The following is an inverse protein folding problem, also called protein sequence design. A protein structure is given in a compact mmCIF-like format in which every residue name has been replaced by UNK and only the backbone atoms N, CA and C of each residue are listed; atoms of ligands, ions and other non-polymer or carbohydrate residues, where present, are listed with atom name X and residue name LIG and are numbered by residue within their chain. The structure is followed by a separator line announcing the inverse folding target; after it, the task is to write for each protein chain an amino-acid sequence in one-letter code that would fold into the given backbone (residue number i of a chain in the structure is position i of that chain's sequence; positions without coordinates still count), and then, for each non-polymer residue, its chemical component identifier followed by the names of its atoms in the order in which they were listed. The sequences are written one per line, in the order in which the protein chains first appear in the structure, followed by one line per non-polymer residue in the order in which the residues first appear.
data_IF_141234265983
#
_entry.id   IF_141234265983
#
_cell.length_a   1.000
_cell.length_b   1.000
_cell.length_c   1.000
_cell.angle_alpha   90.00
_cell.angle_beta   90.00
_cell.angle_gamma   90.00
#
_symmetry.space_group_name_H-M   'P 1'
#
loop_
_entity.id
_entity.type
_entity.pdbx_description
1 polymer ?
#
# COMPACT_ATOMS: atom_id res chain seq x y z
N UNK A 1 15.07 22.73 45.88
CA UNK A 1 15.36 21.76 44.91
C UNK A 1 13.84 20.83 44.38
N UNK A 2 13.16 21.19 43.80
CA UNK A 2 11.85 20.49 43.13
C UNK A 2 12.41 19.72 41.68
N UNK A 3 12.66 18.77 41.69
CA UNK A 3 12.55 17.61 41.42
C UNK A 3 11.47 17.65 39.62
N UNK A 4 11.81 18.26 38.53
CA UNK A 4 10.82 18.66 37.59
C UNK A 4 10.80 16.60 37.11
N UNK A 5 9.84 15.71 37.45
CA UNK A 5 9.29 14.78 36.83
C UNK A 5 9.37 15.30 35.11
N UNK A 6 10.04 14.65 34.40
CA UNK A 6 10.15 14.50 32.73
C UNK A 6 8.88 13.18 32.63
N UNK A 7 7.67 13.78 32.21
CA UNK A 7 6.98 13.03 31.36
C UNK A 7 7.34 13.02 30.21
N UNK A 8 8.16 11.70 29.73
CA UNK A 8 8.20 11.16 28.70
C UNK A 8 7.15 10.78 27.85
N UNK A 9 5.92 11.46 27.04
CA UNK A 9 5.12 11.06 26.37
C UNK A 9 5.65 10.07 24.97
N UNK A 10 5.75 9.01 25.68
CA UNK A 10 5.82 8.01 23.97
C UNK A 10 4.73 8.56 23.27
N UNK A 11 4.85 8.14 22.10
CA UNK A 11 3.65 8.34 21.06
C UNK A 11 2.86 7.50 21.13
N UNK A 12 1.82 7.26 22.06
CA UNK A 12 0.61 6.39 22.07
C UNK A 12 -0.68 6.40 21.08
N UNK A 13 -0.42 5.69 19.95
CA UNK A 13 -1.12 5.76 19.29
C UNK A 13 -2.62 5.22 20.12
N UNK A 14 -4.11 6.30 19.60
CA UNK A 14 -5.52 6.00 19.88
C UNK A 14 -5.33 4.38 19.80
N UNK A 15 -6.02 3.23 20.65
CA UNK A 15 -6.70 2.24 20.74
C UNK A 15 -8.12 2.13 20.29
N UNK A 16 -8.12 1.18 19.19
CA UNK A 16 -9.88 0.93 19.26
C UNK A 16 -10.26 2.00 18.23
N UNK A 17 -9.59 2.84 17.84
CA UNK A 17 -10.11 3.58 16.50
C UNK A 17 -9.78 3.45 15.49
N UNK A 18 -10.20 4.25 13.89
CA UNK A 18 -9.38 4.49 12.97
C UNK A 18 -8.29 5.48 12.82
N UNK A 19 -7.04 4.94 12.52
CA UNK A 19 -6.10 5.67 13.05
C UNK A 19 -4.98 5.76 11.80
N UNK A 20 -4.86 6.73 11.66
CA UNK A 20 -3.59 6.86 10.35
C UNK A 20 -2.10 7.15 11.16
N UNK A 21 -1.42 5.95 10.42
CA UNK A 21 0.47 5.97 11.29
C UNK A 21 1.12 5.54 9.94
N UNK A 22 1.81 7.18 9.94
CA UNK A 22 2.90 7.38 8.72
C UNK A 22 3.97 7.36 9.70
N UNK A 23 4.81 5.70 8.82
CA UNK A 23 6.23 5.32 9.33
C UNK A 23 6.83 4.77 7.94
N UNK A 24 8.23 4.45 8.61
CA UNK A 24 8.90 3.53 7.01
C UNK A 24 8.47 1.97 7.51
N UNK A 25 8.57 1.27 5.68
CA UNK A 25 7.90 0.03 5.76
C UNK A 25 9.81 -0.32 5.90
N UNK A 26 9.87 -1.40 7.27
CA UNK A 26 10.62 -2.77 7.17
C UNK A 26 10.27 -3.64 6.66
N UNK A 27 10.59 -4.22 5.34
CA UNK A 27 10.43 -5.45 4.69
C UNK A 27 9.05 -5.34 3.88
N UNK A 28 9.06 -4.79 2.72
CA UNK A 28 8.19 -4.67 1.85
C UNK A 28 8.41 -5.53 0.59
N UNK A 29 7.60 -6.03 -0.08
CA UNK A 29 7.50 -6.76 -1.18
C UNK A 29 6.00 -6.88 -1.39
N UNK A 30 5.05 -5.39 -1.29
CA UNK A 30 3.85 -5.36 -1.62
C UNK A 30 3.28 -4.07 -2.19
N UNK A 31 3.35 -4.16 -3.08
CA UNK A 31 2.31 -4.42 -3.74
C UNK A 31 2.43 -4.80 -4.87
N UNK A 32 2.16 -6.25 -5.39
CA UNK A 32 1.74 -6.14 -6.75
C UNK A 32 0.43 -5.92 -7.30
N UNK A 33 -0.16 -4.68 -7.77
CA UNK A 33 -1.10 -4.55 -8.54
C UNK A 33 -0.58 -4.12 -9.77
N UNK A 34 -1.07 -5.53 -10.48
CA UNK A 34 -1.09 -5.70 -11.82
C UNK A 34 -2.19 -5.26 -12.48
N UNK A 35 -2.29 -4.28 -12.96
CA UNK A 35 -3.02 -3.68 -14.03
C UNK A 35 -2.83 -3.63 -15.04
N UNK A 36 -4.03 -4.95 -16.10
CA UNK A 36 -3.97 -5.13 -17.36
C UNK A 36 -4.78 -4.29 -17.43
N UNK A 37 -4.49 -2.87 -18.50
CA UNK A 37 -5.55 -2.24 -19.70
C UNK A 37 -5.63 -3.16 -21.12
N UNK A 38 -6.23 -4.29 -20.96
CA UNK A 38 -6.56 -4.88 -22.09
C UNK A 38 -8.32 -4.19 -22.06
N UNK A 39 -8.99 -4.64 -23.31
CA UNK A 39 -10.75 -4.48 -23.80
C UNK A 39 -11.50 -4.60 -22.01
N UNK A 40 -10.96 -5.34 -21.30
CA UNK A 40 -11.35 -5.98 -20.03
C UNK A 40 -10.72 -5.16 -19.29
N UNK A 41 -10.42 -4.54 -18.31
CA UNK A 41 -9.77 -4.05 -17.02
C UNK A 41 -9.53 -5.16 -16.19
N UNK A 42 -8.61 -6.00 -15.98
CA UNK A 42 -7.54 -6.72 -15.05
C UNK A 42 -6.73 -6.58 -14.23
N UNK A 43 -7.51 -6.42 -12.85
CA UNK A 43 -7.04 -6.22 -11.58
C UNK A 43 -6.17 -7.06 -10.60
N UNK A 44 -5.31 -7.06 -10.33
CA UNK A 44 -4.57 -8.54 -9.35
C UNK A 44 -4.21 -7.50 -8.01
N UNK A 45 -4.21 -8.21 -7.18
CA UNK A 45 -3.50 -7.38 -6.09
C UNK A 45 -3.11 -8.46 -4.93
N UNK A 46 -1.89 -8.75 -4.51
CA UNK A 46 -1.63 -9.14 -3.63
C UNK A 46 -1.02 -8.50 -2.84
N UNK A 47 -1.30 -8.47 -0.98
CA UNK A 47 -1.06 -7.82 -0.11
C UNK A 47 -0.56 -8.93 0.76
N UNK A 48 0.36 -9.44 1.42
CA UNK A 48 1.07 -9.94 2.92
C UNK A 48 1.10 -8.89 4.23
N UNK A 49 1.15 -9.71 5.13
CA UNK A 49 1.27 -9.36 6.36
C UNK A 49 2.37 -8.47 6.44
N UNK A 50 2.88 -7.12 7.06
CA UNK A 50 4.18 -6.28 6.70
C UNK A 50 4.19 -5.62 7.76
N UNK A 51 5.84 -5.10 8.40
CA UNK A 51 6.18 -4.28 9.21
C UNK A 51 6.20 -3.00 9.22
N UNK A 52 5.60 -1.93 10.15
CA UNK A 52 6.11 -0.60 9.50
C UNK A 52 7.19 -0.34 11.13
N UNK A 53 7.97 0.81 10.87
CA UNK A 53 8.86 1.15 11.61
C UNK A 53 9.24 2.16 11.82
N UNK A 54 9.44 3.10 12.85
CA UNK A 54 9.87 4.56 13.17
C UNK A 54 11.55 4.12 13.28
N UNK A 55 12.38 4.59 12.31
CA UNK A 55 13.75 4.50 12.97
C UNK A 55 14.08 5.14 14.15
N UNK A 56 13.81 6.44 14.31
CA UNK A 56 14.02 7.38 15.36
C UNK A 56 13.74 6.66 16.81
N UNK A 57 12.14 6.70 16.89
CA UNK A 57 11.30 6.05 18.35
C UNK A 57 11.63 5.15 18.11
N UNK A 58 12.44 3.53 17.76
CA UNK A 58 12.30 2.21 17.18
C UNK A 58 10.57 1.58 17.36
N UNK A 59 9.90 2.17 17.19
CA UNK A 59 8.53 1.81 16.98
C UNK A 59 8.05 1.02 15.85
N UNK A 60 7.55 -0.32 15.80
CA UNK A 60 7.58 -1.71 14.94
C UNK A 60 6.13 -1.89 15.69
N UNK A 61 4.79 -1.88 14.10
CA UNK A 61 3.46 -1.85 14.04
C UNK A 61 3.68 -3.33 12.59
N UNK A 62 2.76 -4.15 13.30
CA UNK A 62 2.37 -5.20 12.55
C UNK A 62 1.25 -4.91 11.65
N UNK A 63 1.26 -4.49 10.52
CA UNK A 63 0.20 -4.27 9.37
C UNK A 63 -0.77 -6.21 9.23
N UNK A 64 -1.78 -6.18 9.37
CA UNK A 64 -2.42 -7.49 9.24
C UNK A 64 -3.33 -7.00 7.69
N UNK A 65 -2.87 -7.47 6.88
CA UNK A 65 -3.15 -7.40 5.39
C UNK A 65 -3.98 -9.16 4.61
N UNK A 66 -2.88 -9.78 5.01
CA UNK A 66 -2.81 -10.95 4.59
C UNK A 66 -4.51 -12.04 4.32
N UNK A 67 -4.37 -12.81 3.67
CA UNK A 67 -5.45 -13.60 2.48
C UNK A 67 -7.38 -13.59 3.29
N UNK A 68 -7.47 -12.47 2.75
CA UNK A 68 -9.20 -11.66 3.42
C UNK A 68 -9.46 -10.45 3.67
N UNK A 69 -8.39 -9.98 4.01
CA UNK A 69 -8.45 -8.62 4.13
C UNK A 69 -8.23 -7.71 3.26
N UNK A 70 -9.62 -6.67 3.35
CA UNK A 70 -9.52 -5.71 1.80
C UNK A 70 -8.53 -5.19 1.98
N UNK A 71 -7.35 -4.18 0.79
CA UNK A 71 -7.05 -3.52 1.17
C UNK A 71 -7.24 -2.57 0.11
N UNK A 72 -7.54 -0.96 0.01
CA UNK A 72 -6.82 0.39 -0.26
C UNK A 72 -5.43 0.28 -0.91
N UNK A 73 -5.27 0.46 -2.05
CA UNK A 73 -3.80 0.55 -1.91
C UNK A 73 -4.04 2.28 -2.93
N UNK A 74 -2.81 3.13 -2.28
CA UNK A 74 -2.80 4.76 -2.93
C UNK A 74 -1.04 4.40 -3.07
N UNK A 75 -0.59 3.79 -4.50
CA UNK A 75 0.76 3.36 -4.52
C UNK A 75 0.05 4.05 -6.41
N UNK A 76 1.55 4.66 -6.88
CA UNK A 76 1.78 5.80 -8.22
C UNK A 76 2.15 4.11 -9.10
N UNK A 77 1.00 3.63 -10.30
CA UNK A 77 1.52 2.36 -10.71
C UNK A 77 2.66 3.00 -12.05
N UNK A 78 3.57 2.27 -12.21
CA UNK A 78 4.40 1.81 -13.48
C UNK A 78 4.26 1.35 -14.49
N UNK A 79 4.00 1.71 -15.56
CA UNK A 79 4.54 1.15 -16.94
C UNK A 79 5.35 -0.18 -17.02
N UNK A 80 4.94 -1.64 -16.92
CA UNK A 80 6.28 -2.26 -16.73
C UNK A 80 5.92 -2.78 -18.36
N UNK A 81 5.12 -3.31 -18.89
CA UNK A 81 5.15 -3.51 -20.12
C UNK A 81 4.15 -2.83 -21.26
N UNK A 82 4.78 -2.18 -22.38
CA UNK A 82 3.80 -1.64 -23.26
C UNK A 82 3.82 -2.48 -24.48
N UNK A 83 2.92 -3.08 -24.75
CA UNK A 83 2.63 -3.97 -26.34
C UNK A 83 1.45 -3.21 -27.18
N UNK A 84 2.32 -3.23 -28.15
CA UNK A 84 1.71 -2.22 -29.61
C UNK A 84 2.02 -3.07 -31.06
N UNK A 85 1.54 -3.19 -32.14
CA UNK A 85 1.69 -3.95 -33.48
C UNK A 85 3.41 -3.48 -33.39
N UNK A 86 3.56 -3.20 -33.41
CA UNK A 86 5.27 -2.72 -33.92
C UNK A 86 5.83 -3.05 -32.78
N UNK A 87 6.15 -3.79 -31.48
CA UNK A 87 6.47 -4.14 -30.71
C UNK A 87 6.12 -5.74 -30.05
N UNK A 88 5.68 -6.50 -31.40
CA UNK A 88 4.90 -7.72 -30.64
C UNK A 88 6.30 -8.85 -30.28
N UNK A 89 7.27 -8.84 -30.07
CA UNK A 89 7.87 -9.97 -29.28
C UNK A 89 7.74 -9.57 -27.76
N UNK A 90 6.92 -10.79 -27.43
CA UNK A 90 6.48 -10.64 -25.91
C UNK A 90 7.66 -11.95 -25.40
N UNK A 91 7.76 -11.81 -24.44
CA UNK A 91 8.58 -12.81 -23.28
C UNK A 91 7.80 -14.09 -22.93
N UNK A 92 8.18 -15.27 -23.11
CA UNK A 92 7.33 -16.79 -23.24
C UNK A 92 6.86 -16.72 -21.50
N UNK A 93 7.29 -16.09 -20.52
CA UNK A 93 6.86 -16.00 -19.29
C UNK A 93 5.58 -15.25 -19.15
N UNK A 94 5.25 -13.71 -19.96
CA UNK A 94 4.90 -13.25 -19.93
C UNK A 94 3.25 -13.92 -20.99
N UNK A 95 3.65 -14.50 -21.90
CA UNK A 95 2.23 -15.12 -22.96
C UNK A 95 1.83 -16.55 -22.19
N UNK A 96 2.49 -17.00 -21.02
CA UNK A 96 2.27 -18.08 -20.13
C UNK A 96 1.38 -17.57 -19.26
N UNK A 97 1.97 -16.57 -18.78
CA UNK A 97 0.62 -15.38 -17.75
C UNK A 97 -0.74 -14.89 -18.02
N UNK A 98 -0.89 -14.38 -19.12
CA UNK A 98 -1.94 -14.44 -20.11
C UNK A 98 -2.72 -15.34 -20.72
N UNK A 99 -2.31 -16.47 -20.54
CA UNK A 99 -2.54 -18.18 -21.04
C UNK A 99 -3.29 -18.18 -19.99
N UNK A 100 -2.66 -18.19 -18.58
CA UNK A 100 -3.38 -18.84 -16.96
C UNK A 100 -4.51 -18.03 -17.09
N UNK A 101 -4.46 -17.16 -17.83
CA UNK A 101 -5.47 -16.11 -17.21
C UNK A 101 -6.98 -16.09 -18.36
N UNK A 102 -6.48 -16.63 -19.45
CA UNK A 102 -7.65 -16.88 -20.90
C UNK A 102 -7.61 -15.23 -21.66
N UNK A 103 -6.26 -14.58 -20.92
CA UNK A 103 -6.23 -12.93 -22.00
C UNK A 103 -5.12 -13.53 -23.51
N UNK A 104 -6.00 -13.16 -24.32
CA UNK A 104 -5.10 -12.85 -25.74
C UNK A 104 -4.56 -11.79 -25.77
N UNK A 105 -3.18 -11.84 -26.69
CA UNK A 105 -2.65 -10.48 -27.03
C UNK A 105 -3.02 -10.30 -28.63
N UNK A 106 -3.34 -10.91 -28.62
CA UNK A 106 -3.85 -10.69 -30.40
C UNK A 106 -4.34 -9.11 -30.79
N UNK A 107 -3.85 -8.30 -31.22
CA UNK A 107 -3.71 -7.19 -32.07
C UNK A 107 -4.39 -6.10 -31.23
N UNK A 108 -4.26 -6.25 -30.08
CA UNK A 108 -4.75 -5.36 -28.78
C UNK A 108 -3.44 -4.72 -28.80
N UNK A 109 -3.24 -3.07 -28.44
CA UNK A 109 -2.46 -2.28 -27.71
C UNK A 109 -2.97 -2.69 -25.66
N UNK A 110 -1.69 -3.46 -25.20
CA UNK A 110 -1.92 -3.52 -24.02
C UNK A 110 -0.90 -3.13 -22.96
N UNK A 111 -1.42 -2.67 -22.11
CA UNK A 111 -0.52 -2.05 -21.32
C UNK A 111 -0.54 -3.25 -19.68
N UNK A 112 0.25 -3.42 -19.36
CA UNK A 112 0.81 -3.70 -17.57
C UNK A 112 1.22 -2.85 -16.58
N UNK A 113 0.25 -2.45 -16.03
CA UNK A 113 0.67 -1.53 -15.01
C UNK A 113 0.94 -2.22 -13.66
N UNK A 114 2.66 -1.96 -13.10
CA UNK A 114 2.74 -2.57 -11.16
C UNK A 114 2.82 -1.28 -10.63
N UNK A 115 2.44 -0.94 -9.50
CA UNK A 115 2.73 -0.27 -8.20
C UNK A 115 2.63 -1.25 -6.85
N UNK A 116 4.19 -0.98 -6.81
CA UNK A 116 4.54 -1.64 -5.20
C UNK A 116 5.22 -1.03 -4.52
N UNK A 117 5.18 -0.96 -3.31
CA UNK A 117 5.78 -0.48 -2.04
C UNK A 117 7.44 -1.49 -1.83
N UNK A 118 8.68 -1.02 -1.36
CA UNK A 118 9.85 -1.18 -1.29
C UNK A 118 10.38 -0.64 0.25
N UNK A 119 11.15 -1.41 0.25
CA UNK A 119 11.76 -1.46 1.53
C UNK A 119 12.45 -0.12 2.04
N UNK A 120 12.53 0.29 2.87
CA UNK A 120 12.67 1.58 3.50
C UNK A 120 11.89 3.30 2.54
N UNK A 121 10.82 2.41 2.05
CA UNK A 121 9.72 3.47 1.63
C UNK A 121 9.08 3.80 3.09
N UNK A 122 8.45 5.06 2.49
CA UNK A 122 7.61 5.56 4.24
C UNK A 122 5.87 5.67 3.64
N UNK A 123 5.39 5.12 4.29
CA UNK A 123 3.95 4.78 4.18
C UNK A 123 3.05 5.05 5.06
N UNK A 124 2.01 5.47 4.36
CA UNK A 124 1.08 5.76 5.78
C UNK A 124 -0.04 4.77 5.59
N UNK A 125 -0.52 3.98 6.66
CA UNK A 125 -1.24 3.21 7.18
C UNK A 125 -2.60 3.71 7.85
N UNK A 126 -3.58 3.51 7.09
CA UNK A 126 -4.63 3.65 8.35
C UNK A 126 -5.77 2.44 8.53
N UNK A 127 -6.38 2.15 9.58
CA UNK A 127 -6.72 0.75 10.14
C UNK A 127 -7.21 1.10 11.40
N UNK A 128 -7.68 0.24 11.69
CA UNK A 128 -7.43 0.14 13.77
C UNK A 128 -6.45 0.08 14.65
N UNK A 129 -5.96 0.34 15.22
CA UNK A 129 -4.64 0.01 16.32
C UNK A 129 -5.25 -0.83 17.35
N UNK A 130 -4.88 -2.11 17.61
CA UNK A 130 -4.69 -3.02 18.51
C UNK A 130 -3.56 -3.18 18.96
N UNK A 131 -3.27 -4.02 20.28
CA UNK A 131 -2.47 -3.90 20.98
C UNK A 131 -2.24 -5.65 21.32
N UNK A 132 -1.84 -6.48 20.97
CA UNK A 132 -1.82 -7.81 21.08
C UNK A 132 -0.57 -8.37 22.17
N UNK A 133 -0.76 -8.33 23.45
CA UNK A 133 0.30 -8.66 24.33
C UNK A 133 1.52 -6.70 24.20
N UNK A 134 2.83 -7.42 23.65
CA UNK A 134 4.24 -6.68 23.67
C UNK A 134 3.82 -6.43 21.38
N UNK A 135 2.70 -6.26 21.12
CA UNK A 135 3.05 -6.24 19.43
C UNK A 135 1.78 -5.29 19.34
N UNK A 136 2.01 -4.20 19.07
CA UNK A 136 1.22 -3.08 18.16
C UNK A 136 0.83 -3.89 16.88
N UNK A 137 -0.12 -3.78 16.80
CA UNK A 137 -0.87 -4.13 14.99
C UNK A 137 -1.78 -3.26 14.70
N UNK A 138 -1.85 -3.41 13.30
CA UNK A 138 -3.08 -2.06 12.81
C UNK A 138 -3.83 -3.16 11.86
N UNK A 139 -4.92 -3.52 12.33
CA UNK A 139 -6.14 -4.65 11.55
C UNK A 139 -7.31 -3.59 10.85
N UNK A 140 -7.69 -4.32 9.75
CA UNK A 140 -8.72 -3.59 8.91
C UNK A 140 -10.07 -2.90 10.10
N UNK A 141 -10.65 -2.21 9.26
CA UNK A 141 -11.67 -1.08 10.30
C UNK A 141 -13.10 -2.51 10.13
N UNK A 142 -14.26 -2.86 11.19
CA UNK A 142 -14.46 -3.60 11.03
C UNK A 142 -15.68 -2.85 10.06
N UNK A 143 -15.86 -1.70 10.19
CA UNK A 143 -16.87 -1.02 8.79
C UNK A 143 -16.04 -0.13 8.09
N UNK A 144 -16.74 0.19 6.64
CA UNK A 144 -15.69 0.89 5.20
C UNK A 144 -15.60 2.36 6.11
N UNK A 145 -14.77 2.91 5.63
CA UNK A 145 -14.22 4.24 5.81
C UNK A 145 -14.65 5.25 4.92
N UNK A 146 -15.62 6.40 4.73
CA UNK A 146 -16.06 6.98 3.96
C UNK A 146 -15.15 8.37 4.02
N UNK A 147 -14.90 8.65 3.42
CA UNK A 147 -13.95 9.93 2.75
C UNK A 147 -15.68 11.03 2.99
N UNK A 148 -15.53 12.08 3.52
CA UNK A 148 -16.64 13.11 3.89
C UNK A 148 -16.76 13.89 2.40
N UNK A 149 -18.24 14.24 1.96
CA UNK A 149 -18.27 15.07 1.24
C UNK A 149 -17.49 16.61 1.20
N UNK A 150 -16.94 17.12 -0.01
CA UNK A 150 -16.59 18.24 0.31
C UNK A 150 -16.94 18.66 -1.07
N UNK A 151 -17.99 19.09 -0.70
CA UNK A 151 -18.77 20.32 -2.54
C UNK A 151 -17.69 21.28 -2.91
N UNK A 152 -17.33 21.98 -1.93
CA UNK A 152 -16.38 22.90 -2.42
C UNK A 152 -14.88 22.80 -3.32
N UNK A 153 -14.16 21.15 -2.56
CA UNK A 153 -13.16 20.49 -3.27
C UNK A 153 -14.08 19.97 -4.65
N UNK A 154 -14.31 19.62 -5.09
CA UNK A 154 -15.63 18.78 -6.03
C UNK A 154 -14.53 17.26 -5.38
N UNK A 155 -14.94 16.66 -4.31
CA UNK A 155 -14.18 15.98 -3.73
C UNK A 155 -15.62 14.96 -3.13
N UNK A 156 -15.74 13.70 -4.56
CA UNK A 156 -16.97 12.89 -4.13
C UNK A 156 -16.71 12.36 -2.94
N UNK A 157 -17.92 11.61 -2.35
CA UNK A 157 -17.80 10.40 -0.86
C UNK A 157 -17.14 9.30 -1.55
N UNK A 158 -16.49 8.67 -1.05
CA UNK A 158 -15.56 7.54 -1.48
C UNK A 158 -15.77 6.70 -0.51
N UNK A 159 -15.95 5.16 -0.39
CA UNK A 159 -16.04 3.98 0.78
C UNK A 159 -14.78 3.37 0.41
N UNK A 160 -13.88 3.64 1.49
CA UNK A 160 -12.62 3.01 1.54
C UNK A 160 -12.75 1.76 2.16
N UNK A 161 -12.39 0.58 1.92
CA UNK A 161 -12.51 -0.60 2.46
C UNK A 161 -11.55 -0.95 3.17
N UNK A 162 -11.44 -1.89 4.04
CA UNK A 162 -10.33 -2.18 5.08
C UNK A 162 -9.17 -1.54 5.04
N UNK A 163 -8.06 -1.99 5.26
CA UNK A 163 -6.65 -1.41 5.15
C UNK A 163 -6.20 -0.24 4.14
N UNK A 164 -6.24 0.79 4.41
CA UNK A 164 -5.87 2.08 3.29
C UNK A 164 -4.23 2.34 3.45
N UNK A 165 -3.40 1.97 2.12
CA UNK A 165 -2.17 1.92 2.43
C UNK A 165 -1.53 3.05 1.02
N UNK A 166 -0.91 4.01 1.82
CA UNK A 166 -0.25 5.15 0.87
C UNK A 166 1.07 5.19 1.38
N UNK A 167 1.54 4.44 -0.30
CA UNK A 167 3.31 5.28 -0.68
C UNK A 167 3.52 6.51 -0.48
N UNK A 168 4.60 7.40 0.37
CA UNK A 168 5.36 8.19 -0.42
C UNK A 168 6.08 7.90 -1.01
N UNK A 169 6.43 8.45 -2.56
CA UNK A 169 7.71 7.64 -3.13
C UNK A 169 9.07 9.07 -3.05
N UNK A 170 9.97 8.44 -1.91
CA UNK A 170 11.08 9.19 -1.40
C UNK A 170 11.79 8.63 -2.41
N UNK A 171 12.02 8.36 -3.32
CA UNK A 171 13.49 7.81 -4.31
C UNK A 171 13.67 9.33 -5.18
N UNK A 172 13.32 9.84 -5.26
CA UNK A 172 14.06 11.16 -5.66
C UNK A 172 15.43 11.90 -3.96
N UNK A 173 15.71 11.42 -3.24
CA UNK A 173 16.38 11.49 -2.11
C UNK A 173 17.11 10.71 -1.70
N UNK A 174 17.95 10.02 -3.04
CA UNK A 174 19.35 9.12 -2.70
C UNK A 174 20.69 9.94 -1.72
N UNK A 175 20.52 10.20 -0.73
CA UNK A 175 21.19 10.85 -0.03
C UNK A 175 22.14 10.64 1.45
N UNK A 176 22.46 9.53 1.61
CA UNK A 176 22.98 8.60 2.68
C UNK A 176 24.07 9.63 3.09
N UNK A 177 23.63 10.41 4.63
CA UNK A 177 25.11 11.10 4.95
C UNK A 177 25.87 9.80 5.56
N UNK A 178 27.26 10.30 4.94
CA UNK A 178 28.17 9.96 5.93
C UNK A 178 28.70 10.18 7.49
#
# INVERSE_FOLDING_TARGET
MQSSHLVTDEPSFPIGSPTRVGLDATTPRIAEESTLLALNNFTYRHVVDFYISDFQSGLRALVKTGFGARVTPYVDDSVVIDVNPENKDMSPDFLRWLGQRNLSSDDRVMQLKEGYIKEGSTVSVMGVVHRNDNVLMIVPPPEPLTTGCQWAKCIFPASLEGIVLRCEDTSKIDVIPV
#
